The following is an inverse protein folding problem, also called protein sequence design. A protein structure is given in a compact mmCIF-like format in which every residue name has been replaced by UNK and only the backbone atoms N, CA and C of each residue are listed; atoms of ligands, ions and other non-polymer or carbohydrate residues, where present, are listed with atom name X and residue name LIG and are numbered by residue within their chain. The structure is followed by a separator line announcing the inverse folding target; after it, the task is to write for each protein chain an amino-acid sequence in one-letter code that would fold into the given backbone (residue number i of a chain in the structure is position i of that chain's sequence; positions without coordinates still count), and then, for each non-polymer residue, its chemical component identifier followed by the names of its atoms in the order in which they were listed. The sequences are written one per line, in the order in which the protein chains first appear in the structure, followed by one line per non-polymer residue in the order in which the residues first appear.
data_IF_782767652119
#
_entry.id   IF_782767652119
#
_cell.length_a   1.000
_cell.length_b   1.000
_cell.length_c   1.000
_cell.angle_alpha   90.00
_cell.angle_beta   90.00
_cell.angle_gamma   90.00
#
_symmetry.space_group_name_H-M   'P 1'
#
loop_
_entity.id
_entity.type
_entity.pdbx_description
1 polymer ?
#
# COMPACT_ATOMS: atom_id res chain seq x y z
N UNK A 1 -5.00 -6.98 -4.50
CA UNK A 1 -5.10 -6.46 -3.02
C UNK A 1 -6.43 -5.97 -3.29
N UNK A 2 -7.25 -6.33 -2.07
CA UNK A 2 -8.76 -6.15 -1.74
C UNK A 2 -9.58 -5.23 -2.01
N UNK A 3 -9.02 -4.16 -2.47
CA UNK A 3 -9.52 -2.49 -2.88
C UNK A 3 -9.76 -2.44 -4.26
N UNK A 4 -9.57 -3.53 -5.02
CA UNK A 4 -10.45 -3.90 -7.06
C UNK A 4 -11.44 -4.20 -6.18
N UNK A 5 -12.06 -4.57 -5.13
CA UNK A 5 -13.21 -5.57 -4.76
C UNK A 5 -14.09 -4.30 -4.02
N UNK A 6 -13.56 -3.79 -2.76
CA UNK A 6 -13.59 -2.96 -2.08
C UNK A 6 -13.92 -1.73 -2.53
N UNK A 7 -13.17 -1.02 -3.28
CA UNK A 7 -12.84 0.49 -3.67
C UNK A 7 -11.32 0.94 -2.51
N UNK A 8 -11.23 2.01 -2.84
CA UNK A 8 -10.11 2.62 -2.25
C UNK A 8 -10.97 3.60 -0.92
N UNK A 9 -10.37 3.74 -0.19
CA UNK A 9 -10.71 4.38 1.28
C UNK A 9 -9.57 4.69 2.03
N UNK A 10 -9.83 6.06 2.28
CA UNK A 10 -9.06 6.65 3.27
C UNK A 10 -9.20 6.56 4.87
N UNK A 11 -8.11 6.10 5.37
CA UNK A 11 -7.66 5.34 7.10
C UNK A 11 -8.84 6.05 7.78
N UNK A 12 -9.20 7.47 7.83
CA UNK A 12 -10.71 7.72 8.54
C UNK A 12 -12.19 7.04 8.40
N UNK A 13 -11.99 6.90 7.54
CA UNK A 13 -13.24 6.26 6.92
C UNK A 13 -13.61 5.12 7.03
N UNK A 14 -12.60 3.87 7.10
CA UNK A 14 -12.39 2.85 7.15
C UNK A 14 -12.59 2.58 8.60
N UNK A 15 -12.22 3.76 9.75
CA UNK A 15 -12.75 3.45 11.10
C UNK A 15 -13.92 3.76 11.16
N UNK A 16 -14.71 4.38 10.45
CA UNK A 16 -15.47 4.94 10.90
C UNK A 16 -16.92 3.82 10.32
N UNK A 17 -17.01 3.01 9.04
CA UNK A 17 -17.85 2.17 8.77
C UNK A 17 -18.01 1.34 9.85
N UNK A 18 -16.85 0.59 10.77
CA UNK A 18 -17.41 -0.75 11.45
C UNK A 18 -16.27 -1.51 11.84
N UNK A 19 -16.56 -2.58 12.77
CA UNK A 19 -15.63 -3.95 12.68
C UNK A 19 -15.88 -4.72 11.65
N UNK A 20 -17.00 -4.84 10.97
CA UNK A 20 -17.28 -6.17 9.56
C UNK A 20 -16.67 -5.33 8.22
N UNK A 21 -16.46 -4.61 8.12
CA UNK A 21 -15.61 -3.91 7.16
C UNK A 21 -14.11 -4.61 7.12
N UNK A 22 -13.87 -4.32 8.30
CA UNK A 22 -12.09 -5.03 8.70
C UNK A 22 -11.98 -6.64 8.64
N UNK A 23 -13.56 -7.36 9.10
CA UNK A 23 -13.26 -8.74 8.47
C UNK A 23 -13.26 -9.49 7.04
N UNK A 24 -14.25 -8.05 6.51
CA UNK A 24 -14.52 -8.62 5.07
C UNK A 24 -13.04 -8.51 4.07
N UNK A 25 -12.66 -7.33 4.67
CA UNK A 25 -11.23 -6.75 4.15
C UNK A 25 -9.70 -8.11 4.17
N UNK A 26 -9.77 -8.46 5.87
CA UNK A 26 -9.17 -9.66 6.02
C UNK A 26 -9.05 -11.08 5.44
N UNK A 27 -10.79 -11.29 5.36
CA UNK A 27 -11.03 -12.74 4.21
C UNK A 27 -10.52 -12.52 2.38
N UNK A 28 -10.49 -10.93 1.96
CA UNK A 28 -10.21 -11.00 0.86
C UNK A 28 -8.88 -10.84 0.81
N UNK A 29 -8.19 -10.48 1.57
CA UNK A 29 -6.87 -10.33 1.74
C UNK A 29 -5.68 -11.85 1.88
N UNK A 30 -6.77 -12.71 2.79
CA UNK A 30 -5.95 -13.95 2.85
C UNK A 30 -6.39 -15.28 1.38
N UNK A 31 -7.95 -14.64 0.66
CA UNK A 31 -7.85 -15.58 -0.54
C UNK A 31 -7.44 -15.23 -1.76
N UNK A 32 -6.80 -13.81 -1.60
CA UNK A 32 -5.40 -12.99 -2.64
C UNK A 32 -4.16 -13.76 -2.40
N UNK A 33 -3.39 -13.71 -1.09
CA UNK A 33 -2.84 -14.50 -0.58
C UNK A 33 -2.57 -15.51 -1.70
N UNK A 34 -3.12 -16.76 -1.23
CA UNK A 34 -3.72 -18.02 -1.09
C UNK A 34 -3.85 -18.31 -2.98
N UNK A 35 -4.41 -17.52 -3.54
CA UNK A 35 -4.54 -17.18 -5.29
C UNK A 35 -2.88 -17.17 -5.71
N UNK A 36 -2.20 -16.33 -5.29
CA UNK A 36 -0.52 -16.16 -4.99
C UNK A 36 0.85 -17.00 -4.77
N UNK A 37 -0.23 -18.30 -4.47
CA UNK A 37 0.95 -19.24 -2.89
C UNK A 37 1.30 -18.58 -2.17
N UNK A 38 1.21 -17.34 -1.68
CA UNK A 38 1.81 -17.01 -0.19
C UNK A 38 1.04 -17.44 1.09
N UNK A 39 1.08 -17.24 2.31
CA UNK A 39 0.68 -17.67 2.97
C UNK A 39 0.00 -16.58 3.50
N UNK A 40 -1.34 -17.52 3.96
CA UNK A 40 -2.55 -16.58 4.05
C UNK A 40 -3.31 -15.21 4.79
N UNK A 41 -2.41 -15.73 6.22
CA UNK A 41 -1.84 -14.94 6.68
C UNK A 41 -0.41 -14.34 6.96
N UNK A 42 0.16 -13.30 6.46
CA UNK A 42 1.30 -12.81 6.08
C UNK A 42 2.58 -13.00 7.85
N UNK A 43 3.57 -13.41 7.62
CA UNK A 43 4.22 -12.91 8.77
C UNK A 43 4.27 -11.74 9.70
N UNK A 44 4.28 -11.48 10.92
CA UNK A 44 4.02 -10.28 11.27
C UNK A 44 5.10 -8.93 11.40
N UNK A 45 6.52 -9.65 10.90
CA UNK A 45 7.86 -8.93 10.84
C UNK A 45 7.75 -8.34 9.04
N UNK A 46 7.07 -9.20 8.51
CA UNK A 46 6.50 -8.77 6.89
C UNK A 46 5.37 -7.89 7.13
N UNK A 47 4.50 -8.11 7.36
CA UNK A 47 3.15 -7.03 7.88
C UNK A 47 3.70 -5.76 8.53
N UNK A 48 4.57 -5.78 9.21
CA UNK A 48 5.13 -4.97 9.89
C UNK A 48 6.21 -3.85 8.93
N UNK A 49 6.72 -4.89 7.93
CA UNK A 49 8.12 -3.98 6.74
C UNK A 49 6.95 -3.06 5.64
N UNK A 50 5.86 -3.93 5.35
CA UNK A 50 4.70 -3.05 4.36
C UNK A 50 4.49 -1.96 5.14
N UNK A 51 3.85 -2.18 6.29
CA UNK A 51 3.27 -0.62 6.95
C UNK A 51 4.32 0.31 7.01
N UNK A 52 5.46 0.05 7.25
CA UNK A 52 6.55 1.39 7.15
C UNK A 52 6.51 1.38 5.76
N UNK A 53 6.56 0.66 4.92
CA UNK A 53 7.13 0.94 3.50
C UNK A 53 5.19 2.15 3.19
N UNK A 54 4.29 1.68 3.57
CA UNK A 54 2.89 2.35 3.26
C UNK A 54 3.10 3.71 3.59
N UNK A 55 3.36 3.57 5.27
CA UNK A 55 3.68 5.30 5.71
C UNK A 55 3.96 5.86 5.04
N UNK A 56 5.74 5.68 4.54
CA UNK A 56 6.47 6.61 3.64
C UNK A 56 5.99 6.75 2.62
N UNK A 57 5.04 5.75 1.96
CA UNK A 57 4.33 6.28 0.33
C UNK A 57 3.16 7.58 0.93
N UNK A 58 3.00 7.09 1.78
CA UNK A 58 1.47 8.19 2.35
C UNK A 58 1.90 9.36 2.44
N UNK A 59 3.08 9.41 3.23
CA UNK A 59 3.77 10.64 3.37
C UNK A 59 4.32 11.79 2.36
N UNK A 60 4.88 10.65 1.42
CA UNK A 60 5.37 11.42 0.30
C UNK A 60 4.53 11.71 -0.59
N UNK A 61 2.93 10.92 -0.66
CA UNK A 61 1.86 11.89 -1.29
C UNK A 61 1.25 12.63 -1.02
N UNK A 62 1.37 12.74 0.61
CA UNK A 62 0.83 14.00 1.16
C UNK A 62 1.40 15.33 0.61
N UNK A 63 2.55 14.99 1.46
CA UNK A 63 3.49 16.78 0.93
C UNK A 63 4.03 16.71 -0.52
N UNK A 64 3.69 15.51 -1.39
CA UNK A 64 3.86 15.96 -2.93
C UNK A 64 2.84 16.56 -3.68
N UNK A 65 1.54 15.95 -3.92
CA UNK A 65 0.56 15.62 -4.29
C UNK A 65 -0.57 16.06 -3.76
N UNK A 66 -0.71 16.08 -2.45
CA UNK A 66 -2.02 16.31 -1.82
C UNK A 66 -2.32 17.48 -1.01
N UNK A 67 -1.03 18.27 -0.95
CA UNK A 67 -0.58 19.58 -0.79
C UNK A 67 -1.05 20.25 0.90
N UNK A 68 -0.51 18.95 1.75
CA UNK A 68 -0.33 18.79 2.98
C UNK A 68 0.91 19.60 3.09
N UNK A 69 1.41 20.33 4.35
CA UNK A 69 2.49 20.93 4.51
C UNK A 69 3.40 19.53 5.17
N UNK A 70 4.85 19.74 5.41
CA UNK A 70 5.56 18.28 6.37
C UNK A 70 5.26 17.99 7.22
N UNK A 71 4.88 19.61 8.32
CA UNK A 71 4.45 19.46 9.81
C UNK A 71 3.45 18.69 9.81
N UNK A 72 2.16 18.84 9.19
CA UNK A 72 0.92 17.99 9.24
C UNK A 72 1.72 16.46 8.46
N UNK A 73 1.76 15.84 7.73
CA UNK A 73 2.62 14.81 7.01
C UNK A 73 3.31 14.61 8.27
N UNK A 74 3.81 15.02 8.94
CA UNK A 74 5.10 14.50 9.94
C UNK A 74 3.75 14.04 11.48
N UNK A 75 3.36 14.49 11.49
CA UNK A 75 2.30 14.30 12.62
C UNK A 75 1.08 13.16 12.22
N UNK A 76 0.42 13.27 11.14
CA UNK A 76 0.12 11.96 10.46
C UNK A 76 0.75 10.61 10.53
N UNK A 77 1.86 10.95 9.72
CA UNK A 77 2.30 9.66 8.83
C UNK A 77 3.83 9.35 9.54
N UNK A 78 4.28 10.11 10.06
CA UNK A 78 5.24 10.12 11.26
C UNK A 78 6.45 10.92 10.32
N UNK A 79 7.51 11.18 10.57
CA UNK A 79 8.57 11.62 9.86
C UNK A 79 9.21 10.54 8.96
N UNK A 80 9.59 10.45 7.98
CA UNK A 80 10.35 8.76 6.98
C UNK A 80 12.14 9.71 7.49
N UNK A 81 13.24 9.02 7.43
CA UNK A 81 14.46 9.20 7.57
C UNK A 81 14.72 9.49 6.50
N UNK A 82 15.64 10.89 6.05
CA UNK A 82 15.95 11.73 4.97
C UNK A 82 16.27 11.07 3.64
N UNK A 83 17.48 9.78 3.97
CA UNK A 83 17.81 8.77 3.13
C UNK A 83 16.88 8.35 2.72
N UNK A 84 16.02 7.73 3.33
CA UNK A 84 14.63 6.74 2.59
C UNK A 84 13.75 7.88 1.65
N UNK A 85 13.86 9.04 1.68
CA UNK A 85 12.71 9.75 0.58
C UNK A 85 13.56 10.27 -0.43
N UNK A 86 15.05 10.93 -0.13
CA UNK A 86 15.48 11.19 -1.18
C UNK A 86 15.70 11.13 -2.33
N UNK A 87 15.40 12.00 -3.37
CA UNK A 87 15.51 11.40 -4.56
C UNK A 87 13.83 10.92 -5.03
N UNK A 88 13.15 10.37 -4.15
CA UNK A 88 11.68 10.06 -4.29
C UNK A 88 10.86 11.20 -4.97
N UNK A 89 10.39 10.71 -6.11
CA UNK A 89 8.95 11.48 -6.53
C UNK A 89 7.84 10.72 -7.26
N UNK A 90 6.66 11.41 -7.00
CA UNK A 90 5.38 10.56 -7.02
C UNK A 90 5.94 11.50 -8.54
N UNK A 91 5.01 10.62 -9.70
CA UNK A 91 4.55 11.22 -10.61
C UNK A 91 3.15 10.25 -10.87
N UNK A 92 2.17 11.36 -11.01
CA UNK A 92 1.02 11.47 -11.83
C UNK A 92 0.89 10.19 -13.24
N UNK A 93 0.52 9.19 -13.58
CA UNK A 93 0.77 8.34 -14.76
C UNK A 93 -1.06 7.58 -15.42
N UNK A 94 -0.83 8.23 -16.56
CA UNK A 94 -1.62 7.46 -17.00
C UNK A 94 -2.48 6.21 -16.27
N UNK A 95 -4.10 5.62 -16.49
CA UNK A 95 -4.45 4.40 -15.80
C UNK A 95 -3.81 3.48 -17.02
N UNK A 96 -3.96 3.21 -18.49
CA UNK A 96 -3.33 2.12 -18.72
C UNK A 96 -1.84 1.54 -18.51
N UNK A 97 -0.85 2.93 -18.37
CA UNK A 97 0.71 2.86 -18.48
C UNK A 97 0.99 1.85 -16.65
N UNK A 98 -0.05 2.59 -16.00
CA UNK A 98 0.35 2.07 -14.79
C UNK A 98 -0.32 0.01 -14.40
N UNK A 99 -1.15 0.31 -15.12
CA UNK A 99 -1.83 -1.16 -14.77
C UNK A 99 -0.31 -1.85 -15.69
N UNK A 100 -0.55 -1.66 -16.39
CA UNK A 100 0.77 -2.29 -17.62
C UNK A 100 2.02 -2.30 -16.47
N UNK A 101 2.58 -1.67 -16.14
CA UNK A 101 3.90 -1.27 -15.27
C UNK A 101 3.69 -2.34 -14.17
N UNK A 102 2.52 -2.33 -13.70
CA UNK A 102 2.26 -2.95 -11.69
C UNK A 102 1.91 -4.35 -12.41
N UNK A 103 1.32 -4.92 -13.53
CA UNK A 103 1.66 -6.37 -14.16
C UNK A 103 2.57 -7.15 -14.28
N UNK A 104 3.37 -5.68 -15.06
CA UNK A 104 4.96 -6.60 -15.72
C UNK A 104 5.56 -6.76 -14.20
N UNK A 105 5.65 -5.84 -13.40
CA UNK A 105 6.39 -6.26 -12.29
C UNK A 105 5.65 -6.82 -10.75
N UNK A 106 4.79 -7.47 -10.75
CA UNK A 106 3.85 -8.82 -10.52
C UNK A 106 4.35 -9.74 -10.98
N UNK A 107 4.38 -10.08 -12.11
CA UNK A 107 4.65 -11.23 -12.80
C UNK A 107 6.36 -11.65 -13.10
N UNK A 108 7.01 -10.52 -12.85
CA UNK A 108 8.54 -10.90 -12.55
C UNK A 108 9.01 -11.13 -11.15
N UNK A 109 8.23 -10.94 -10.39
CA UNK A 109 8.27 -10.94 -8.95
C UNK A 109 7.70 -12.96 -8.50
N UNK A 110 6.63 -13.01 -9.28
CA UNK A 110 6.22 -14.17 -9.11
C UNK A 110 7.35 -15.26 -9.90
N UNK A 111 7.89 -15.14 -11.51
CA UNK A 111 8.90 -15.70 -11.32
C UNK A 111 10.15 -16.09 -10.48
N UNK A 112 10.40 -14.56 -10.14
CA UNK A 112 11.46 -14.45 -8.93
C UNK A 112 11.06 -15.84 -8.04
N UNK A 113 10.04 -16.26 -7.35
CA UNK A 113 9.34 -16.78 -6.45
C UNK A 113 9.78 -18.36 -6.86
N UNK A 114 9.71 -18.73 -8.58
CA UNK A 114 9.72 -20.22 -8.99
C UNK A 114 11.08 -20.32 -8.87
N UNK A 115 11.50 -21.41 -8.45
CA UNK A 115 13.10 -22.13 -8.48
C UNK A 115 13.47 -22.59 -9.76
#
# INVERSE_FOLDING_TARGET
APEYVIGDMISPVKSAVGPDYGVLDDRLTAAIHIRFGLPAILPVSVKRQIKKADKISAWLEATQIAGFKVDEADKLFGKPAPDLVNGLRIHLRPPLAVRRDFTARHEQLLKDMDP
#
